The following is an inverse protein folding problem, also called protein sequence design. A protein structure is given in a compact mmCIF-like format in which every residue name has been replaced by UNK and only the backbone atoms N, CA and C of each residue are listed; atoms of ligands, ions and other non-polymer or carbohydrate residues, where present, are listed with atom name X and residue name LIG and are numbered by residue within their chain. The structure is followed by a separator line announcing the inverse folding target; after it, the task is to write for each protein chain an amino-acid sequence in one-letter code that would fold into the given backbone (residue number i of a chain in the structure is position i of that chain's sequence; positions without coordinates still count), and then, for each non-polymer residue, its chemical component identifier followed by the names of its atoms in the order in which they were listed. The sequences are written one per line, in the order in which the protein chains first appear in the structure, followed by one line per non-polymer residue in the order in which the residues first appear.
data_IF_174033788299
#
_entry.id   IF_174033788299
#
_cell.length_a   1.000
_cell.length_b   1.000
_cell.length_c   1.000
_cell.angle_alpha   90.00
_cell.angle_beta   90.00
_cell.angle_gamma   90.00
#
_symmetry.space_group_name_H-M   'P 1'
#
loop_
_entity.id
_entity.type
_entity.pdbx_description
1 polymer ?
#
# COMPACT_ATOMS: atom_id res chain seq x y z
N UNK A 1 28.62 -11.92 -13.55
CA UNK A 1 29.82 -11.36 -14.59
C UNK A 1 29.57 -10.10 -15.20
N UNK A 2 28.55 -9.96 -15.73
CA UNK A 2 28.38 -8.67 -16.73
C UNK A 2 28.16 -7.31 -15.74
N UNK A 3 27.44 -7.91 -14.41
CA UNK A 3 27.41 -6.53 -13.61
C UNK A 3 28.83 -6.51 -12.74
N UNK A 4 29.36 -7.29 -12.82
CA UNK A 4 30.58 -7.24 -11.98
C UNK A 4 31.43 -6.24 -13.06
N UNK A 5 31.83 -6.62 -14.04
CA UNK A 5 32.49 -6.03 -15.18
C UNK A 5 31.59 -4.81 -15.67
N UNK A 6 30.50 -4.22 -15.90
CA UNK A 6 29.80 -2.77 -15.57
C UNK A 6 30.19 -2.20 -14.38
N UNK A 7 30.23 -2.56 -13.20
CA UNK A 7 30.81 -1.80 -11.68
C UNK A 7 32.10 -1.31 -12.08
N UNK A 8 32.82 -2.30 -12.23
CA UNK A 8 34.52 -2.03 -12.99
C UNK A 8 34.89 -0.83 -13.77
N UNK A 9 33.97 -1.39 -14.89
CA UNK A 9 34.53 -0.19 -16.31
C UNK A 9 33.71 0.80 -15.76
N UNK A 10 32.34 0.98 -14.88
CA UNK A 10 31.95 2.49 -15.02
C UNK A 10 32.41 2.96 -13.49
N UNK A 11 33.39 2.44 -13.00
CA UNK A 11 33.68 2.64 -11.14
C UNK A 11 32.49 2.92 -10.66
N UNK A 12 31.66 2.38 -10.49
CA UNK A 12 30.48 2.50 -10.17
C UNK A 12 30.40 2.40 -8.18
N UNK A 13 30.99 1.62 -7.88
CA UNK A 13 31.51 1.65 -6.31
C UNK A 13 32.42 2.63 -6.03
N UNK A 14 33.44 2.93 -6.62
CA UNK A 14 33.77 4.78 -6.44
C UNK A 14 32.75 5.84 -6.24
N UNK A 15 31.83 5.82 -7.00
CA UNK A 15 30.61 6.53 -7.30
C UNK A 15 29.95 6.54 -6.14
N UNK A 16 29.06 5.14 -5.99
CA UNK A 16 28.09 5.13 -4.55
C UNK A 16 29.00 5.21 -3.53
N UNK A 17 30.13 4.81 -3.41
CA UNK A 17 31.27 5.51 -1.74
C UNK A 17 30.79 7.06 -1.51
N UNK A 18 31.12 7.91 -2.57
CA UNK A 18 31.03 9.37 -2.87
C UNK A 18 30.04 9.45 -2.31
N UNK A 19 28.80 9.25 -3.15
CA UNK A 19 27.41 9.51 -2.92
C UNK A 19 26.82 9.04 -1.30
N UNK A 20 27.83 8.29 -0.72
CA UNK A 20 26.89 7.51 0.48
C UNK A 20 26.57 8.14 1.59
N UNK A 21 26.60 9.60 1.49
CA UNK A 21 26.14 10.38 2.57
C UNK A 21 24.46 11.15 2.26
N UNK A 22 24.41 10.97 0.76
CA UNK A 22 22.63 11.25 -0.04
C UNK A 22 22.20 10.17 0.55
N UNK A 23 22.57 8.82 0.00
CA UNK A 23 21.72 7.86 0.30
C UNK A 23 21.38 7.66 1.86
N UNK A 24 22.45 7.88 2.83
CA UNK A 24 22.31 7.58 4.11
C UNK A 24 21.34 8.43 4.34
N UNK A 25 20.71 9.74 4.20
CA UNK A 25 20.44 10.26 4.37
C UNK A 25 18.77 10.25 3.91
N UNK A 26 18.49 9.70 2.70
CA UNK A 26 16.96 9.34 2.69
C UNK A 26 16.58 8.01 3.20
N UNK A 27 17.37 6.92 3.61
CA UNK A 27 17.01 5.89 4.28
C UNK A 27 17.07 6.63 5.87
N UNK A 28 17.60 7.38 6.37
CA UNK A 28 17.54 8.00 7.97
C UNK A 28 15.88 8.80 7.78
N UNK A 29 15.72 9.31 6.52
CA UNK A 29 14.16 10.34 6.08
C UNK A 29 12.77 9.06 6.60
N UNK A 30 13.57 7.69 5.73
CA UNK A 30 12.45 6.89 6.05
C UNK A 30 12.05 6.23 7.16
N UNK A 31 13.56 6.06 7.94
CA UNK A 31 13.23 4.96 9.27
C UNK A 31 12.49 6.40 10.23
N UNK A 32 12.87 7.58 10.03
CA UNK A 32 11.99 8.40 10.86
C UNK A 32 10.42 8.75 10.83
N UNK A 33 9.89 8.82 9.15
CA UNK A 33 8.96 8.98 9.12
C UNK A 33 7.53 7.95 8.35
N UNK A 34 8.24 6.79 8.03
CA UNK A 34 7.66 5.64 8.01
C UNK A 34 7.21 4.09 8.70
N UNK A 35 7.75 4.41 9.81
CA UNK A 35 7.47 3.41 10.46
C UNK A 35 7.09 2.24 9.96
N UNK A 36 7.93 1.52 9.50
CA UNK A 36 7.95 0.00 8.53
C UNK A 36 7.46 -0.72 9.61
N UNK A 37 8.76 -0.58 11.09
CA UNK A 37 7.94 -1.56 12.17
C UNK A 37 6.77 -2.09 12.33
N UNK A 38 5.82 -0.97 12.95
CA UNK A 38 4.78 -0.66 13.45
C UNK A 38 3.37 -0.96 12.33
N UNK A 39 3.57 -1.01 10.75
CA UNK A 39 2.96 -1.39 10.08
C UNK A 39 2.82 -2.59 9.67
N UNK A 40 4.00 -3.56 9.59
CA UNK A 40 4.40 -4.66 9.72
C UNK A 40 3.83 -4.96 11.18
N UNK A 41 3.99 -4.57 12.04
CA UNK A 41 3.43 -5.76 13.26
C UNK A 41 1.90 -5.58 13.10
N UNK A 42 1.24 -3.89 12.92
CA UNK A 42 -0.55 -4.23 12.33
C UNK A 42 -1.14 -5.02 12.06
N UNK A 43 -0.52 -5.15 10.80
CA UNK A 43 -0.63 -6.11 9.46
C UNK A 43 -0.26 -7.65 9.78
N UNK A 44 0.38 -8.05 10.79
CA UNK A 44 0.40 -9.30 11.07
C UNK A 44 -0.87 -9.75 12.11
N UNK A 45 -0.74 -8.24 12.90
CA UNK A 45 -1.92 -8.51 13.96
C UNK A 45 -3.53 -8.56 12.84
N UNK A 46 -3.43 -8.00 12.08
CA UNK A 46 -4.71 -8.06 11.57
C UNK A 46 -5.21 -8.73 10.64
N UNK A 47 -3.99 -9.60 9.95
CA UNK A 47 -3.96 -11.03 8.73
C UNK A 47 -3.97 -12.22 9.15
N UNK A 48 -4.17 -13.03 8.45
CA UNK A 48 -3.64 -14.59 9.07
C UNK A 48 -2.86 -14.81 8.27
N UNK A 49 -1.92 -13.97 7.28
CA UNK A 49 -0.31 -14.88 6.73
C UNK A 49 0.43 -14.00 7.69
N UNK A 50 1.74 -14.08 7.29
CA UNK A 50 2.73 -13.61 8.30
C UNK A 50 3.73 -13.23 7.12
N UNK A 51 5.13 -12.51 7.29
CA UNK A 51 5.95 -12.28 5.85
C UNK A 51 7.30 -12.89 6.27
N UNK A 52 8.35 -13.03 6.29
CA UNK A 52 9.30 -13.67 6.83
C UNK A 52 10.72 -12.54 6.90
N UNK A 53 10.57 -11.51 5.51
CA UNK A 53 11.49 -10.39 5.72
C UNK A 53 10.94 -9.36 4.69
N UNK A 54 11.34 -7.79 4.92
CA UNK A 54 11.18 -7.09 3.56
C UNK A 54 12.46 -6.01 3.56
N UNK A 55 12.76 -6.00 2.40
CA UNK A 55 14.01 -5.49 1.68
C UNK A 55 13.17 -4.18 1.48
N UNK A 56 13.64 -2.80 1.17
CA UNK A 56 12.74 -1.61 1.04
C UNK A 56 14.57 -0.87 0.42
N UNK A 57 14.43 -1.03 -0.92
CA UNK A 57 14.98 0.43 -1.70
C UNK A 57 14.63 1.97 -2.15
N UNK A 58 15.56 2.59 -1.43
CA UNK A 58 14.91 3.96 -1.71
C UNK A 58 15.37 4.36 -3.01
N UNK A 59 14.70 4.64 -4.09
CA UNK A 59 15.50 4.96 -5.16
C UNK A 59 15.00 6.43 -5.58
N UNK A 60 16.13 7.61 -5.52
CA UNK A 60 15.62 8.82 -5.91
C UNK A 60 15.67 8.82 -7.91
N UNK A 61 15.65 7.56 -8.22
CA UNK A 61 15.55 7.98 -9.76
C UNK A 61 14.04 7.28 -10.23
N UNK A 62 13.15 6.75 -9.40
CA UNK A 62 12.01 6.39 -9.70
C UNK A 62 11.04 7.98 -9.35
N UNK A 63 10.03 8.13 -10.54
CA UNK A 63 9.22 9.34 -10.38
C UNK A 63 7.70 8.58 -10.05
N UNK A 64 7.20 8.39 -8.89
CA UNK A 64 6.29 7.92 -8.15
C UNK A 64 5.86 6.68 -8.65
N UNK A 65 6.46 5.54 -8.97
CA UNK A 65 6.46 4.12 -9.95
C UNK A 65 6.89 3.61 -8.77
N UNK A 66 6.10 3.01 -7.56
CA UNK A 66 6.39 2.44 -6.41
C UNK A 66 6.11 1.00 -6.79
N UNK A 67 6.71 -0.06 -6.38
CA UNK A 67 6.62 -1.24 -7.04
C UNK A 67 6.90 -2.42 -5.96
N UNK A 68 6.20 -3.44 -5.48
CA UNK A 68 6.51 -4.42 -4.66
C UNK A 68 6.81 -5.95 -5.22
N UNK A 69 7.31 -6.47 -4.52
CA UNK A 69 7.52 -8.19 -5.84
C UNK A 69 8.20 -8.77 -4.26
N UNK A 70 8.42 -10.34 -4.99
CA UNK A 70 9.11 -10.88 -3.84
C UNK A 70 10.20 -12.22 -4.67
N UNK A 71 10.59 -13.05 -3.59
CA UNK A 71 11.30 -13.93 -3.83
C UNK A 71 11.41 -15.07 -2.69
N UNK A 72 10.93 -16.29 -3.73
CA UNK A 72 11.03 -16.78 -2.68
C UNK A 72 11.83 -18.31 -3.21
N UNK A 73 12.82 -18.96 -1.57
CA UNK A 73 13.61 -19.69 -1.48
C UNK A 73 13.63 -20.94 -0.61
N UNK A 74 12.85 -21.71 -0.87
CA UNK A 74 12.94 -22.96 0.21
C UNK A 74 11.02 -22.69 0.66
N UNK A 75 11.75 -22.12 2.32
CA UNK A 75 10.32 -21.91 2.98
C UNK A 75 10.83 -20.26 3.42
N UNK A 76 11.40 -19.76 2.98
CA UNK A 76 11.70 -18.31 3.02
C UNK A 76 11.52 -17.33 2.18
N UNK A 77 10.48 -16.47 2.25
CA UNK A 77 10.45 -15.38 1.49
C UNK A 77 10.82 -13.78 1.82
N UNK A 78 11.51 -13.25 0.89
CA UNK A 78 11.69 -11.94 0.61
C UNK A 78 11.24 -11.22 0.40
N UNK A 79 10.01 -10.56 0.65
CA UNK A 79 9.23 -9.41 0.05
C UNK A 79 10.37 -8.41 -0.22
N UNK A 80 10.17 -7.32 -1.40
CA UNK A 80 11.23 -6.36 -1.58
C UNK A 80 10.27 -4.64 -2.18
N UNK A 81 10.40 -3.94 -2.00
CA UNK A 81 10.08 -2.43 -2.36
C UNK A 81 10.65 -1.91 -2.97
N UNK A 82 10.29 -0.98 -4.06
CA UNK A 82 11.08 0.22 -4.72
C UNK A 82 10.36 1.18 -4.83
N UNK A 83 11.22 2.17 -3.50
CA UNK A 83 10.02 3.35 -3.16
C UNK A 83 10.62 4.89 -3.51
N UNK A 84 10.30 5.45 -4.10
CA UNK A 84 11.09 7.07 -4.53
C UNK A 84 11.26 7.79 -3.02
N UNK A 85 12.06 8.75 -2.94
CA UNK A 85 12.58 9.49 -2.05
C UNK A 85 11.00 9.98 -1.68
N UNK A 86 10.82 10.28 -0.14
CA UNK A 86 9.82 10.99 0.58
C UNK A 86 9.54 12.16 0.49
N UNK A 87 8.21 12.71 0.42
CA UNK A 87 7.66 13.96 -0.08
C UNK A 87 7.64 14.64 0.83
N UNK A 88 7.91 15.92 0.99
CA UNK A 88 8.02 17.26 2.16
C UNK A 88 7.01 18.31 1.71
N UNK A 89 6.04 18.50 1.83
CA UNK A 89 5.43 19.87 1.97
C UNK A 89 5.33 20.68 3.11
N UNK A 90 5.74 21.76 2.37
CA UNK A 90 5.27 22.92 3.58
C UNK A 90 4.65 23.36 4.31
N UNK A 91 3.48 23.41 3.80
CA UNK A 91 2.01 23.79 3.76
C UNK A 91 1.85 23.00 5.00
N UNK A 92 2.12 21.65 4.58
CA UNK A 92 1.39 20.18 5.84
C UNK A 92 2.24 20.45 7.13
N UNK A 93 2.15 20.25 7.79
CA UNK A 93 2.27 20.23 9.44
C UNK A 93 3.09 18.74 9.49
N UNK A 94 4.25 18.74 10.56
CA UNK A 94 4.80 17.22 10.19
C UNK A 94 3.80 16.17 10.67
N UNK A 95 2.72 15.93 11.17
CA UNK A 95 2.22 14.83 11.25
C UNK A 95 1.23 14.49 9.91
N UNK A 96 0.45 15.36 9.21
CA UNK A 96 0.16 15.36 7.70
C UNK A 96 1.13 15.21 6.44
N UNK A 97 2.50 15.17 6.84
CA UNK A 97 3.85 14.68 5.47
C UNK A 97 4.11 13.36 6.40
N UNK A 98 4.07 13.04 7.83
CA UNK A 98 4.04 11.48 8.35
C UNK A 98 3.13 10.64 7.42
N UNK A 99 1.96 11.26 7.33
CA UNK A 99 0.90 10.20 7.01
C UNK A 99 0.80 10.28 5.64
N UNK A 100 0.75 11.25 4.76
CA UNK A 100 1.20 10.91 3.45
C UNK A 100 2.55 10.46 2.89
N UNK A 101 3.39 10.40 3.71
CA UNK A 101 4.86 8.90 3.29
C UNK A 101 4.18 7.71 4.08
N UNK A 102 3.46 8.03 5.75
CA UNK A 102 3.19 6.29 6.06
C UNK A 102 2.49 5.86 4.90
N UNK A 103 1.50 6.71 4.16
CA UNK A 103 0.31 5.71 3.27
C UNK A 103 1.30 4.82 2.03
N UNK A 104 2.27 5.67 1.22
CA UNK A 104 2.90 5.14 0.56
C UNK A 104 3.87 4.14 0.57
N UNK A 105 3.82 3.60 1.77
CA UNK A 105 4.63 2.76 2.42
C UNK A 105 4.31 1.73 2.62
N UNK A 106 2.61 2.01 3.47
CA UNK A 106 1.64 1.14 3.41
C UNK A 106 1.12 0.56 2.20
N UNK A 107 0.60 1.10 1.71
CA UNK A 107 -0.15 0.49 0.88
C UNK A 107 0.91 -0.09 -0.21
N UNK A 108 2.26 -0.61 -0.80
CA UNK A 108 3.02 -1.29 -0.78
C UNK A 108 3.48 -2.37 -0.32
N UNK A 109 3.57 -2.43 1.49
CA UNK A 109 3.61 -3.66 2.22
C UNK A 109 2.02 -4.37 2.50
N UNK A 110 0.85 -3.39 2.10
CA UNK A 110 -0.32 -4.40 2.20
C UNK A 110 -1.15 -5.14 1.19
N UNK A 111 -0.06 -4.85 0.26
CA UNK A 111 -0.71 -5.64 -1.09
C UNK A 111 -0.29 -6.90 -1.07
N UNK A 112 0.64 -7.92 0.24
CA UNK A 112 1.11 -8.77 0.10
C UNK A 112 0.43 -9.18 1.61
N UNK A 113 -0.54 -8.52 2.12
CA UNK A 113 -1.62 -9.27 3.22
C UNK A 113 -2.71 -9.27 2.36
N UNK A 114 -3.65 -8.18 1.37
CA UNK A 114 -4.50 -8.07 0.97
C UNK A 114 -5.00 -9.08 -0.23
N UNK A 115 -3.78 -9.65 -0.99
CA UNK A 115 -4.00 -10.39 -1.90
C UNK A 115 -4.38 -12.01 -2.04
N UNK A 116 -3.72 -12.27 -0.81
CA UNK A 116 -4.70 -13.89 -0.25
C UNK A 116 -5.96 -13.91 0.14
N UNK A 117 -6.43 -13.42 1.23
CA UNK A 117 -7.80 -13.39 1.07
C UNK A 117 -8.85 -12.76 -0.07
N UNK A 118 -8.39 -11.91 -1.10
CA UNK A 118 -9.05 -11.75 -2.25
C UNK A 118 -8.89 -12.90 -3.34
N UNK A 119 -7.52 -13.50 -3.51
CA UNK A 119 -7.90 -14.69 -4.40
C UNK A 119 -8.83 -15.81 -3.63
N UNK A 120 -8.83 -15.66 -2.21
CA UNK A 120 -9.76 -16.93 -1.46
C UNK A 120 -11.35 -16.45 -2.01
N UNK A 121 -11.42 -15.12 -2.79
CA UNK A 121 -12.98 -14.28 -2.64
C UNK A 121 -12.86 -14.20 -4.07
N UNK A 122 -12.51 -14.55 -5.28
CA UNK A 122 -12.05 -14.45 -6.70
C UNK A 122 -13.82 -14.33 -7.14
N UNK A 123 -14.05 -15.67 -6.88
CA UNK A 123 -15.74 -15.73 -7.78
C UNK A 123 -16.63 -14.57 -7.23
N UNK A 124 -16.75 -14.15 -5.77
CA UNK A 124 -17.31 -13.25 -5.08
C UNK A 124 -16.86 -11.94 -5.48
N UNK A 125 -16.02 -11.58 -5.62
CA UNK A 125 -15.21 -10.54 -6.13
C UNK A 125 -15.74 -9.97 -7.60
N UNK A 126 -15.83 -11.07 -8.18
CA UNK A 126 -16.04 -10.98 -9.92
C UNK A 126 -17.33 -10.74 -9.74
N UNK A 127 -18.33 -11.56 -8.76
CA UNK A 127 -19.57 -11.16 -8.89
C UNK A 127 -20.00 -9.80 -9.00
N UNK A 128 -19.69 -9.29 -7.31
CA UNK A 128 -19.97 -7.77 -7.50
C UNK A 128 -19.01 -6.67 -7.95
N UNK A 129 -17.97 -6.87 -8.22
CA UNK A 129 -17.57 -5.76 -9.15
C UNK A 129 -17.10 -6.22 -11.03
N UNK A 130 -18.25 -7.21 -11.38
CA UNK A 130 -18.10 -7.59 -12.78
C UNK A 130 -18.94 -5.95 -13.82
N UNK A 131 -19.24 -5.38 -13.14
CA UNK A 131 -19.27 -4.00 -13.91
C UNK A 131 -18.42 -2.54 -13.46
N UNK A 132 -17.33 -2.96 -14.37
CA UNK A 132 -15.87 -2.41 -13.74
C UNK A 132 -16.19 -0.72 -14.01
N UNK A 133 -17.32 -0.25 -14.94
CA UNK A 133 -17.72 1.04 -15.31
C UNK A 133 -18.29 1.69 -13.72
N UNK A 134 -18.85 0.80 -13.15
CA UNK A 134 -19.78 1.46 -11.88
C UNK A 134 -18.41 1.77 -10.74
N UNK A 135 -17.30 1.27 -10.62
CA UNK A 135 -16.49 1.04 -9.70
C UNK A 135 -15.17 2.04 -10.10
N UNK A 136 -14.66 2.37 -11.30
CA UNK A 136 -13.59 3.08 -11.93
C UNK A 136 -14.06 3.74 -13.12
N UNK A 137 -13.51 5.05 -13.18
CA UNK A 137 -13.63 5.67 -14.10
C UNK A 137 -12.47 5.44 -15.04
N UNK A 138 -12.95 4.79 -16.50
CA UNK A 138 -11.87 4.02 -17.67
C UNK A 138 -11.41 5.38 -18.18
N UNK A 139 -12.28 6.86 -18.35
CA UNK A 139 -11.23 8.14 -19.14
C UNK A 139 -10.17 8.62 -18.32
N UNK A 140 -9.97 8.10 -17.16
CA UNK A 140 -8.62 8.73 -15.79
C UNK A 140 -7.25 7.84 -16.08
N UNK A 141 -6.34 8.30 -16.56
CA UNK A 141 -5.05 7.58 -17.00
C UNK A 141 -4.96 6.77 -15.90
N UNK A 142 -3.86 5.71 -16.04
CA UNK A 142 -3.25 5.09 -14.87
C UNK A 142 -4.64 3.93 -14.43
N UNK A 143 -5.52 3.98 -14.79
CA UNK A 143 -6.93 3.24 -14.86
C UNK A 143 -6.55 1.75 -15.04
N UNK A 144 -6.21 2.05 -16.67
CA UNK A 144 -5.92 0.31 -17.79
C UNK A 144 -5.02 -0.61 -16.63
N UNK A 145 -4.40 0.12 -15.73
CA UNK A 145 -3.30 -0.83 -14.80
C UNK A 145 -4.38 -1.99 -14.10
N UNK A 146 -5.76 -1.83 -13.89
CA UNK A 146 -6.48 -2.38 -13.17
C UNK A 146 -7.70 -2.83 -14.08
N UNK A 147 -7.17 -3.86 -15.20
CA UNK A 147 -7.87 -4.10 -16.41
C UNK A 147 -9.32 -5.33 -15.57
N UNK A 148 -8.91 -5.72 -14.58
CA UNK A 148 -10.41 -6.52 -14.13
C UNK A 148 -11.22 -6.02 -12.84
N UNK A 149 -12.18 -7.17 -12.61
CA UNK A 149 -12.85 -7.26 -10.98
C UNK A 149 -11.60 -7.33 -10.06
N UNK A 150 -10.63 -8.20 -10.17
CA UNK A 150 -10.05 -8.73 -8.92
C UNK A 150 -9.18 -7.36 -8.81
N UNK A 151 -8.38 -6.90 -9.41
CA UNK A 151 -7.13 -5.72 -9.55
C UNK A 151 -8.16 -4.46 -8.97
N UNK A 152 -9.67 -4.06 -9.25
CA UNK A 152 -10.12 -3.37 -9.37
C UNK A 152 -10.07 -3.43 -7.65
N UNK A 153 -10.57 -4.04 -7.16
CA UNK A 153 -11.17 -4.83 -5.87
C UNK A 153 -9.49 -4.19 -4.70
N UNK A 154 -8.39 -5.08 -5.30
CA UNK A 154 -7.45 -5.30 -5.16
C UNK A 154 -6.71 -3.63 -4.19
N UNK A 155 -7.04 -2.87 -5.41
CA UNK A 155 -6.51 -1.04 -4.91
C UNK A 155 -7.58 -0.70 -4.09
N UNK A 156 -8.82 -0.88 -4.30
CA UNK A 156 -9.71 -0.34 -3.10
C UNK A 156 -9.19 -1.34 -1.69
N UNK A 157 -9.19 -2.62 -1.92
CA UNK A 157 -9.24 -2.86 -0.50
C UNK A 157 -7.92 -2.39 0.07
N UNK A 158 -6.38 -2.35 -0.33
CA UNK A 158 -5.30 -1.59 -0.29
C UNK A 158 -5.18 -0.38 0.33
N UNK A 159 -6.00 0.61 -0.32
CA UNK A 159 -6.28 2.08 0.49
C UNK A 159 -7.23 1.49 1.40
N UNK A 160 -8.07 1.15 1.61
CA UNK A 160 -9.65 0.56 2.90
C UNK A 160 -8.52 0.21 4.28
N UNK A 161 -7.44 -0.42 3.62
CA UNK A 161 -7.05 -1.09 4.65
C UNK A 161 -5.70 -0.19 5.62
N UNK A 162 -5.30 0.89 4.78
CA UNK A 162 -4.59 1.85 5.09
C UNK A 162 -5.44 2.83 5.82
N UNK A 163 -6.72 2.88 5.56
CA UNK A 163 -7.39 3.79 6.55
C UNK A 163 -7.72 3.02 7.88
N UNK A 164 -7.66 1.51 7.95
CA UNK A 164 -8.33 0.50 8.89
C UNK A 164 -6.84 0.63 9.95
N UNK A 165 -5.68 1.04 9.24
CA UNK A 165 -4.29 0.71 10.00
C UNK A 165 -4.54 2.65 10.89
N UNK A 166 -4.80 3.49 10.02
CA UNK A 166 -5.07 5.22 10.61
C UNK A 166 -6.42 5.29 11.88
N UNK A 167 -7.14 4.41 11.65
CA UNK A 167 -7.91 4.61 12.93
C UNK A 167 -7.75 3.56 13.85
N UNK A 168 -6.85 2.67 14.02
CA UNK A 168 -6.17 2.15 15.19
C UNK A 168 -4.89 2.78 15.27
N UNK A 169 -3.99 3.64 15.08
CA UNK A 169 -2.67 4.09 15.02
C UNK A 169 -2.76 5.49 15.08
N UNK A 170 -3.71 6.17 14.63
CA UNK A 170 -3.94 7.38 15.10
C UNK A 170 -4.71 8.19 16.05
N UNK A 171 -4.79 9.59 16.26
CA UNK A 171 -6.25 9.98 16.84
C UNK A 171 -7.17 10.02 16.20
N UNK A 172 -7.93 10.48 16.49
CA UNK A 172 -9.59 10.82 15.46
C UNK A 172 -9.37 11.96 14.87
N UNK A 173 -8.98 13.00 14.89
CA UNK A 173 -8.88 14.44 13.91
C UNK A 173 -7.69 14.24 12.76
N UNK A 174 -6.51 13.11 13.44
CA UNK A 174 -5.53 12.49 11.96
C UNK A 174 -6.23 11.78 11.09
N UNK A 175 -6.91 10.68 11.74
CA UNK A 175 -7.95 9.51 11.37
C UNK A 175 -8.71 10.14 10.09
N UNK A 176 -9.43 11.60 10.90
CA UNK A 176 -10.63 11.72 9.36
C UNK A 176 -10.03 12.70 8.60
N UNK A 177 -8.78 13.60 8.59
CA UNK A 177 -8.20 13.85 7.95
C UNK A 177 -7.06 13.31 6.81
N UNK A 178 -6.57 11.82 6.86
CA UNK A 178 -6.26 10.89 6.70
C UNK A 178 -7.21 10.26 5.74
N UNK A 179 -8.70 10.48 6.17
CA UNK A 179 -9.71 9.42 5.40
C UNK A 179 -10.15 10.44 4.57
N UNK A 180 -10.28 11.74 4.28
CA UNK A 180 -10.85 12.48 3.25
C UNK A 180 -9.80 12.89 2.47
N UNK A 181 -8.41 12.70 2.74
CA UNK A 181 -7.32 12.79 1.90
C UNK A 181 -7.02 11.50 0.85
N UNK A 182 -7.33 10.07 1.35
CA UNK A 182 -7.37 9.13 0.76
C UNK A 182 -8.43 8.83 -0.29
N UNK A 183 -9.92 9.19 0.16
CA UNK A 183 -10.99 8.90 -0.93
C UNK A 183 -10.44 10.32 -1.68
N UNK A 184 -10.09 11.50 -1.31
CA UNK A 184 -10.22 12.26 -2.61
C UNK A 184 -8.67 11.85 -3.51
N UNK A 185 -7.67 11.39 -3.38
CA UNK A 185 -6.87 10.85 -3.97
C UNK A 185 -7.03 9.59 -4.88
N UNK A 186 -7.90 8.47 -4.34
CA UNK A 186 -8.31 7.43 -4.70
C UNK A 186 -9.98 8.06 -6.03
N UNK A 187 -10.70 9.08 -5.29
CA UNK A 187 -11.49 9.09 -6.67
C UNK A 187 -11.02 10.47 -7.62
N UNK A 188 -9.85 10.82 -7.30
CA UNK A 188 -8.74 11.78 -8.39
C UNK A 188 -8.05 10.43 -9.38
N UNK A 189 -7.71 9.28 -9.29
CA UNK A 189 -7.34 8.32 -9.83
C UNK A 189 -8.16 7.42 -10.47
N UNK A 190 -9.63 7.83 -10.16
CA UNK A 190 -10.36 7.62 -10.61
C UNK A 190 -11.30 6.36 -10.08
N UNK A 191 -11.51 6.02 -8.95
CA UNK A 191 -11.44 4.79 -8.31
C UNK A 191 -13.03 5.74 -7.37
N UNK A 192 -14.00 6.16 -8.04
CA UNK A 192 -15.04 6.78 -8.06
C UNK A 192 -16.15 6.44 -6.88
N UNK A 193 -16.03 5.12 -6.45
CA UNK A 193 -16.98 4.27 -5.33
C UNK A 193 -15.70 4.36 -3.94
N UNK A 194 -14.51 5.08 -3.87
CA UNK A 194 -14.06 5.13 -2.81
C UNK A 194 -14.78 5.60 -1.42
N UNK A 195 -15.53 6.78 -1.15
CA UNK A 195 -16.04 6.77 -0.03
C UNK A 195 -16.92 5.83 0.45
N UNK A 196 -18.01 5.47 -0.43
CA UNK A 196 -18.86 4.16 -0.46
C UNK A 196 -18.38 2.81 0.02
N UNK A 197 -16.85 2.73 -0.14
CA UNK A 197 -16.38 1.60 -0.36
C UNK A 197 -15.91 1.37 1.43
N UNK A 198 -15.19 2.65 1.50
CA UNK A 198 -14.82 3.38 3.24
C UNK A 198 -15.63 3.15 3.97
N UNK A 199 -16.61 3.63 3.63
CA UNK A 199 -17.79 3.42 4.92
C UNK A 199 -18.43 1.85 5.29
N UNK A 200 -18.36 1.31 3.83
CA UNK A 200 -18.57 -0.03 4.57
C UNK A 200 -17.78 -1.07 5.09
N UNK A 201 -16.64 -0.36 4.45
CA UNK A 201 -15.23 -1.33 5.60
C UNK A 201 -15.09 -0.62 6.96
N UNK A 202 -15.52 0.18 7.06
CA UNK A 202 -15.58 0.68 8.16
C UNK A 202 -16.59 0.40 9.30
N UNK A 203 -17.81 0.24 8.32
CA UNK A 203 -18.87 -0.42 9.38
C UNK A 203 -18.67 -1.89 9.69
N UNK A 204 -18.44 -2.97 8.71
CA UNK A 204 -17.94 -4.00 8.99
C UNK A 204 -16.33 -4.40 10.01
N UNK A 205 -15.63 -3.24 10.30
CA UNK A 205 -14.76 -3.66 10.86
C UNK A 205 -15.26 -3.38 12.56
N UNK A 206 -15.97 -2.37 12.49
CA UNK A 206 -16.55 -2.23 14.08
C UNK A 206 -17.44 -2.96 14.38
N UNK A 207 -18.00 -4.05 13.69
CA UNK A 207 -18.65 -5.02 13.88
C UNK A 207 -17.91 -6.28 14.26
N UNK A 208 -16.34 -6.40 13.77
CA UNK A 208 -15.43 -7.77 14.12
C UNK A 208 -14.27 -7.03 14.35
N UNK A 209 -14.10 -6.10 15.40
CA UNK A 209 -12.87 -5.53 15.79
C UNK A 209 -12.37 -6.47 16.65
N UNK A 210 -12.52 -8.24 17.09
CA UNK A 210 -11.80 -9.05 17.51
C UNK A 210 -11.52 -9.35 16.48
N UNK A 211 -11.79 -10.02 15.30
CA UNK A 211 -11.40 -10.59 14.63
C UNK A 211 -10.58 -9.83 13.51
N UNK A 212 -9.53 -11.64 12.58
CA UNK A 212 -8.93 -10.87 11.54
C UNK A 212 -9.36 -10.21 10.67
N UNK A 213 -9.31 -9.77 9.23
CA UNK A 213 -9.42 -8.89 8.36
C UNK A 213 -10.08 -10.27 7.18
N UNK A 214 -9.22 -11.22 7.20
CA UNK A 214 -9.58 -12.70 6.67
C UNK A 214 -11.30 -13.24 6.32
N UNK A 215 -11.29 -13.09 8.10
CA UNK A 215 -12.11 -13.71 9.15
C UNK A 215 -13.91 -13.10 8.36
N UNK A 216 -13.67 -11.97 8.29
CA UNK A 216 -14.57 -10.96 7.89
C UNK A 216 -15.18 -10.53 6.25
N UNK A 217 -14.09 -11.08 5.76
CA UNK A 217 -13.48 -10.63 4.10
C UNK A 217 -15.16 -10.81 2.84
N UNK A 218 -15.61 -12.24 3.45
CA UNK A 218 -16.65 -12.11 2.76
C UNK A 218 -17.98 -11.78 3.20
N UNK A 219 -18.29 -11.42 3.96
CA UNK A 219 -18.99 -10.55 4.90
C UNK A 219 -19.08 -9.13 4.78
N UNK A 220 -17.99 -8.96 4.09
CA UNK A 220 -17.77 -7.05 3.48
C UNK A 220 -18.36 -7.42 2.17
N UNK A 221 -17.33 -8.27 1.54
CA UNK A 221 -17.90 -7.98 0.25
C UNK A 221 -19.61 -8.39 -0.55
N UNK A 222 -20.58 -8.78 0.66
CA UNK A 222 -21.73 -9.14 0.60
C UNK A 222 -22.59 -7.50 0.68
N UNK A 223 -21.60 -6.37 1.05
CA UNK A 223 -22.25 -5.27 1.20
C UNK A 223 -22.71 -4.64 -0.05
N UNK A 224 -22.17 -5.42 -1.12
CA UNK A 224 -21.98 -4.56 -2.86
C UNK A 224 -22.97 -5.35 -3.22
N UNK A 225 -23.60 -6.28 -2.62
CA UNK A 225 -24.87 -6.86 -3.32
C UNK A 225 -25.90 -6.48 -3.73
N UNK A 226 -26.33 -5.21 -2.99
CA UNK A 226 -27.63 -4.38 -3.16
C UNK A 226 -27.47 -3.64 -3.95
#
# INVERSE_FOLDING_TARGET
KEIEEFARKSKFREFYKKHKPFYSNIISAYERSANVGKQWQWLEKNFKITQNSYAIFCSPLINGLNYTGDFVNNNFKLIYMVLPPLDYNENLSQRENELLNARVMFTEIDHNYVKAPSLAQTDAINHYFKDRKRWVNEKVEGVFAYPNPLKVFDEYMTFGVFLLYCEDSYENKDFIAAKESVISVMEQRGFIKMREFTEKLLKVRSENRDKKVDDWYHEFLKQFGN
#
